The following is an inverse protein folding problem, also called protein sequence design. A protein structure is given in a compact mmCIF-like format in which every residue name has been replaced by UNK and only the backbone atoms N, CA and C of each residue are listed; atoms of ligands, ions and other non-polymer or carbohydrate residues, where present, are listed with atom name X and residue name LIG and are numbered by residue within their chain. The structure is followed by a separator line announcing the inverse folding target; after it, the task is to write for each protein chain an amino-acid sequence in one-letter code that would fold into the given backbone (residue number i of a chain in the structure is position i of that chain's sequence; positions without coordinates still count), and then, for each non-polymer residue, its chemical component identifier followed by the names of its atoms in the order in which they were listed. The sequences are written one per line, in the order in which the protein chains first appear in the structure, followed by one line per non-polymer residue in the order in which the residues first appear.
data_IF_560074642338
#
_entry.id   IF_560074642338
#
_cell.length_a   1.000
_cell.length_b   1.000
_cell.length_c   1.000
_cell.angle_alpha   90.00
_cell.angle_beta   90.00
_cell.angle_gamma   90.00
#
_symmetry.space_group_name_H-M   'P 1'
#
loop_
_entity.id
_entity.type
_entity.pdbx_description
1 polymer ?
#
# COMPACT_ATOMS: atom_id res chain seq x y z
N UNK A 1 0.54 18.37 -0.13
CA UNK A 1 -1.12 18.37 0.57
C UNK A 1 -2.32 17.60 -0.18
N UNK A 2 -2.44 17.35 -1.45
CA UNK A 2 -3.55 16.97 -1.93
C UNK A 2 -3.51 15.41 -1.90
N UNK A 3 -2.45 15.04 -1.89
CA UNK A 3 -1.87 13.37 -1.82
C UNK A 3 -2.44 13.22 -0.50
N UNK A 4 -2.11 13.80 0.91
CA UNK A 4 -2.35 13.32 2.16
C UNK A 4 -3.60 13.23 2.78
N UNK A 5 -4.23 14.58 1.90
CA UNK A 5 -5.82 14.91 1.95
C UNK A 5 -6.52 13.90 1.72
N UNK A 6 -6.09 12.74 0.24
CA UNK A 6 -6.80 11.85 -0.09
C UNK A 6 -6.61 10.56 0.42
N UNK A 7 -5.30 10.36 1.18
CA UNK A 7 -5.24 9.27 2.12
C UNK A 7 -5.40 9.46 3.17
N UNK A 8 -6.06 10.49 3.90
CA UNK A 8 -6.55 11.06 5.00
C UNK A 8 -8.16 10.26 4.59
N UNK A 9 -8.53 10.67 3.73
CA UNK A 9 -9.94 10.14 3.11
C UNK A 9 -10.28 8.77 2.78
N UNK A 10 -9.19 8.09 2.31
CA UNK A 10 -9.17 6.41 2.61
C UNK A 10 -9.69 5.71 3.93
N UNK A 11 -8.18 6.41 4.89
CA UNK A 11 -8.38 6.08 6.17
C UNK A 11 -9.74 5.87 6.71
N UNK A 12 -10.62 7.09 6.44
CA UNK A 12 -11.38 7.50 7.35
C UNK A 12 -13.18 6.54 6.71
N UNK A 13 -12.88 6.54 5.60
CA UNK A 13 -13.35 5.43 4.38
C UNK A 13 -13.14 4.06 5.10
N UNK A 14 -12.24 3.22 5.27
CA UNK A 14 -11.48 2.60 6.25
C UNK A 14 -12.02 2.13 7.27
N UNK A 15 -12.54 2.78 8.52
CA UNK A 15 -12.57 2.93 9.62
C UNK A 15 -14.08 2.90 9.67
N UNK A 16 -15.04 3.32 8.35
CA UNK A 16 -16.40 2.96 8.81
C UNK A 16 -16.74 1.93 7.69
N UNK A 17 -15.54 0.89 7.55
CA UNK A 17 -16.43 -0.54 7.30
C UNK A 17 -16.15 -0.53 5.44
N UNK A 18 -16.10 0.17 4.87
CA UNK A 18 -15.67 0.14 3.29
C UNK A 18 -14.60 -0.10 3.07
N UNK A 19 -14.71 -1.28 1.59
CA UNK A 19 -13.49 -1.57 1.50
C UNK A 19 -13.19 -0.56 0.35
N UNK A 20 -11.86 -0.71 0.39
CA UNK A 20 -11.26 0.74 -0.70
C UNK A 20 -10.23 -0.30 -1.53
N UNK A 21 -10.05 -0.11 -2.66
CA UNK A 21 -8.84 -0.71 -3.89
C UNK A 21 -8.15 0.41 -3.42
N UNK A 22 -7.36 0.84 -3.69
CA UNK A 22 -6.00 1.69 -3.99
C UNK A 22 -4.68 1.38 -4.64
N UNK A 23 -4.86 1.47 -5.79
CA UNK A 23 -3.39 1.28 -6.52
C UNK A 23 -2.61 2.76 -7.00
N UNK A 24 -1.25 2.49 -6.42
CA UNK A 24 -0.10 3.57 -6.13
C UNK A 24 1.26 3.46 -6.27
N UNK A 25 1.86 3.66 -6.67
CA UNK A 25 3.35 4.26 -6.82
C UNK A 25 4.02 4.19 -5.70
N UNK A 26 3.62 5.21 -4.91
CA UNK A 26 3.88 5.50 -3.49
C UNK A 26 3.97 4.19 -2.50
N UNK A 27 4.61 3.03 -2.50
CA UNK A 27 4.66 1.71 -1.99
C UNK A 27 4.49 2.30 -0.71
N UNK A 28 5.58 2.52 0.04
CA UNK A 28 5.25 3.62 1.86
C UNK A 28 4.55 3.87 1.66
N UNK A 29 3.43 5.06 1.62
CA UNK A 29 2.56 5.37 1.69
C UNK A 29 1.09 4.52 1.95
N UNK A 30 1.04 4.12 0.39
CA UNK A 30 0.12 2.74 0.50
C UNK A 30 0.51 1.71 1.69
N UNK A 31 1.23 0.84 1.91
CA UNK A 31 1.52 -0.12 2.89
C UNK A 31 0.91 0.38 4.23
N UNK A 32 1.49 1.79 4.19
CA UNK A 32 1.32 2.37 5.73
C UNK A 32 -0.27 2.23 6.48
N UNK A 33 -1.24 2.26 5.19
CA UNK A 33 -2.58 2.51 5.60
C UNK A 33 -3.49 1.11 4.58
N UNK A 34 -2.91 0.39 4.29
CA UNK A 34 -3.63 -0.69 3.78
C UNK A 34 -3.53 -1.81 4.37
N UNK A 35 -4.59 -2.30 4.76
CA UNK A 35 -4.41 -3.89 5.49
C UNK A 35 -3.99 -4.76 4.65
N UNK A 36 -4.02 -5.09 3.04
CA UNK A 36 -3.38 -6.28 3.00
C UNK A 36 -2.89 -5.27 1.24
N UNK A 37 -1.94 -6.16 0.71
CA UNK A 37 -1.16 -5.52 -0.47
C UNK A 37 -1.03 -6.66 -1.46
N UNK A 38 -1.23 -5.80 -2.13
CA UNK A 38 -0.55 -7.04 -3.94
C UNK A 38 0.98 -5.89 -4.65
N UNK A 39 1.83 -6.69 -5.25
CA UNK A 39 2.95 -6.33 -5.81
C UNK A 39 2.75 -6.42 -7.01
N UNK A 40 2.60 -5.69 -8.44
CA UNK A 40 2.37 -6.49 -9.51
C UNK A 40 3.94 -5.74 -10.77
N UNK A 41 4.32 -6.67 -11.13
CA UNK A 41 5.54 -6.43 -12.02
C UNK A 41 5.26 -7.29 -13.28
N UNK A 42 5.05 -5.93 -14.49
CA UNK A 42 4.86 -6.98 -15.60
C UNK A 42 3.44 -7.75 -15.97
N UNK A 43 2.47 -7.31 -15.04
CA UNK A 43 0.99 -7.65 -15.30
C UNK A 43 0.86 -9.13 -14.27
N UNK A 44 1.88 -9.01 -13.72
CA UNK A 44 1.60 -10.97 -12.50
C UNK A 44 2.01 -10.16 -11.32
N UNK A 45 1.20 -10.80 -10.19
CA UNK A 45 1.46 -10.47 -9.07
C UNK A 45 2.70 -11.22 -8.15
N UNK A 46 3.57 -10.59 -7.99
CA UNK A 46 5.07 -10.88 -7.40
C UNK A 46 4.78 -11.53 -6.08
N UNK A 47 3.85 -10.61 -5.04
CA UNK A 47 3.91 -11.11 -4.07
C UNK A 47 2.81 -10.15 -3.74
N UNK A 48 1.98 -11.00 -2.26
CA UNK A 48 1.09 -10.62 -1.91
C UNK A 48 1.02 -11.04 -0.59
N UNK A 49 0.33 -10.10 0.68
CA UNK A 49 0.04 -10.31 2.27
C UNK A 49 -0.41 -9.50 2.82
N UNK A 50 -0.08 -9.54 4.35
CA UNK A 50 -0.65 -8.10 4.81
C UNK A 50 0.70 -6.83 4.96
N UNK A 51 -0.36 -5.64 4.37
CA UNK A 51 0.61 -4.66 4.20
C UNK A 51 1.86 -4.40 5.07
N UNK A 52 1.52 -4.71 6.76
CA UNK A 52 2.73 -4.78 7.37
C UNK A 52 4.06 -5.47 6.70
N UNK A 53 3.60 -6.92 6.98
CA UNK A 53 4.58 -7.68 6.64
C UNK A 53 5.43 -7.05 5.20
N UNK A 54 4.53 -6.42 3.94
CA UNK A 54 5.11 -6.05 3.19
C UNK A 54 5.87 -4.83 3.20
N UNK A 55 5.58 -3.75 4.23
CA UNK A 55 6.57 -2.98 4.69
C UNK A 55 7.72 -3.36 5.40
N UNK A 56 7.91 -4.47 5.73
CA UNK A 56 9.13 -5.00 6.58
C UNK A 56 9.73 -5.84 5.71
N UNK A 57 9.48 -6.02 4.51
CA UNK A 57 10.09 -7.26 3.85
C UNK A 57 11.63 -6.32 3.15
N UNK A 58 12.23 -7.29 3.06
CA UNK A 58 13.61 -6.65 2.73
C UNK A 58 13.44 -6.66 1.36
N UNK A 59 13.42 -7.65 0.54
CA UNK A 59 12.74 -6.76 -0.98
C UNK A 59 12.05 -5.96 -1.77
N UNK A 60 10.82 -6.28 -0.75
CA UNK A 60 9.81 -4.81 -0.85
C UNK A 60 10.65 -3.63 -0.66
N UNK A 61 11.05 -3.26 0.52
CA UNK A 61 12.08 -2.28 0.83
C UNK A 61 13.27 -1.72 -0.02
N UNK A 62 13.64 -2.79 -0.70
CA UNK A 62 15.05 -2.61 -1.37
C UNK A 62 14.13 -1.86 -3.13
N UNK A 63 13.44 -2.63 -3.70
CA UNK A 63 12.74 -2.35 -4.22
C UNK A 63 12.03 -1.57 -4.69
N UNK A 64 11.26 -0.92 -3.85
CA UNK A 64 10.36 0.27 -3.85
C UNK A 64 10.22 1.41 -2.50
N UNK A 65 11.08 0.88 -1.61
CA UNK A 65 10.79 1.84 -0.09
C UNK A 65 12.00 2.49 -0.19
N UNK A 66 12.92 2.33 -1.07
CA UNK A 66 14.57 2.81 -0.87
C UNK A 66 15.03 2.94 0.64
N UNK A 67 14.93 1.96 0.78
CA UNK A 67 15.75 1.65 2.27
C UNK A 67 17.57 0.67 1.83
#
# INVERSE_FOLDING_TARGET
LLVKEIFDIIVTLRKRGITVLLVEQNAKMALSIADRAYVLETGKITMEGKASDLLHDEKVRKAYLGA
#
